data_IF_142665588742
#
_entry.id   IF_142665588742
#
_cell.length_a   1.000
_cell.length_b   1.000
_cell.length_c   1.000
_cell.angle_alpha   90.00
_cell.angle_beta   90.00
_cell.angle_gamma   90.00
#
_symmetry.space_group_name_H-M   'P 1'
#
loop_
_entity.id
_entity.type
_entity.pdbx_description
1 polymer ?
#
# COMPACT_ATOMS: atom_id res chain seq x y z
N UNK A 1 8.01 8.43 -9.34
CA UNK A 1 7.85 7.82 -10.64
C UNK A 1 6.41 8.10 -11.11
N UNK A 2 5.62 8.29 -12.21
CA UNK A 2 4.27 8.35 -12.35
C UNK A 2 3.88 7.06 -13.10
N UNK A 3 3.07 6.66 -13.01
CA UNK A 3 2.22 5.09 -13.61
C UNK A 3 2.33 5.19 -15.19
N UNK A 4 1.95 6.65 -15.61
CA UNK A 4 2.30 6.54 -17.28
C UNK A 4 3.71 6.43 -17.82
N UNK A 5 4.79 6.92 -17.03
CA UNK A 5 6.26 6.88 -17.67
C UNK A 5 6.03 5.62 -17.06
N UNK A 6 6.09 4.55 -17.05
CA UNK A 6 6.29 2.93 -16.08
C UNK A 6 5.61 2.08 -17.66
N UNK A 7 4.26 2.39 -17.77
CA UNK A 7 3.77 1.92 -18.84
C UNK A 7 4.28 2.10 -20.29
N UNK A 8 5.12 3.79 -20.83
CA UNK A 8 5.20 4.15 -21.57
C UNK A 8 6.76 3.14 -21.80
N UNK A 9 6.87 3.13 -20.98
CA UNK A 9 8.62 2.26 -21.28
C UNK A 9 8.56 0.85 -21.55
N UNK A 10 7.58 0.29 -21.12
CA UNK A 10 6.92 -1.45 -21.50
C UNK A 10 6.04 -1.37 -22.74
N UNK A 11 5.13 -0.51 -23.04
CA UNK A 11 4.70 -0.53 -25.11
C UNK A 11 5.57 -1.09 -25.73
N UNK A 12 7.01 -1.09 -25.72
CA UNK A 12 8.17 -1.19 -26.95
C UNK A 12 8.20 -2.91 -26.71
N UNK A 13 8.47 -3.41 -26.13
CA UNK A 13 8.84 -5.07 -25.32
C UNK A 13 6.95 -5.53 -25.84
N UNK A 14 5.95 -4.94 -25.36
CA UNK A 14 4.57 -5.83 -25.59
C UNK A 14 4.62 -5.96 -26.94
N UNK A 15 4.78 -4.89 -27.82
CA UNK A 15 5.19 -4.81 -29.14
C UNK A 15 6.00 -6.21 -29.70
N UNK A 16 6.91 -5.82 -29.34
CA UNK A 16 7.60 -7.16 -30.09
C UNK A 16 7.50 -8.26 -29.47
N UNK A 17 6.88 -8.82 -28.35
CA UNK A 17 6.12 -10.00 -28.15
C UNK A 17 5.09 -10.10 -28.99
N UNK A 18 4.10 -9.57 -29.15
CA UNK A 18 3.22 -9.22 -30.29
C UNK A 18 3.33 -9.55 -31.41
N UNK A 19 4.74 -9.62 -32.03
CA UNK A 19 5.00 -9.82 -33.68
C UNK A 19 4.79 -8.85 -34.47
N UNK A 20 5.24 -7.36 -33.87
CA UNK A 20 4.78 -6.02 -34.59
C UNK A 20 5.41 -6.77 -35.47
N UNK A 21 5.27 -6.05 -37.33
CA UNK A 21 6.17 -5.33 -38.20
C UNK A 21 6.59 -3.66 -37.74
N UNK A 22 7.40 -3.25 -38.85
CA UNK A 22 7.75 -1.17 -38.38
C UNK A 22 6.34 -0.75 -37.85
N UNK A 23 5.85 -0.79 -38.59
CA UNK A 23 4.19 -0.44 -38.25
C UNK A 23 3.15 -1.13 -37.71
N UNK A 24 2.67 -1.71 -36.46
CA UNK A 24 1.60 -1.86 -35.95
C UNK A 24 0.17 -1.62 -36.23
N UNK A 25 -0.52 -2.70 -36.89
CA UNK A 25 -2.07 -2.47 -36.46
C UNK A 25 -2.38 -1.86 -35.17
N UNK A 26 -3.84 -1.43 -35.16
CA UNK A 26 -4.39 -0.47 -33.79
C UNK A 26 -5.09 -0.90 -33.31
N UNK A 27 -5.18 -2.81 -33.62
CA UNK A 27 -5.56 -4.09 -32.83
C UNK A 27 -4.47 -4.24 -32.11
N UNK A 28 -3.14 -4.74 -32.44
CA UNK A 28 -1.68 -4.90 -32.06
C UNK A 28 -1.60 -3.82 -31.38
N UNK A 29 -1.08 -3.00 -31.45
CA UNK A 29 -1.22 -1.74 -30.42
C UNK A 29 -1.97 -1.58 -29.23
N UNK A 30 -3.22 -1.74 -29.82
CA UNK A 30 -4.21 -1.68 -28.05
C UNK A 30 -3.75 -2.92 -27.44
N UNK A 31 -3.68 -3.95 -27.89
CA UNK A 31 -2.98 -5.26 -27.29
C UNK A 31 -1.95 -4.95 -26.45
N UNK A 32 -1.12 -4.88 -26.93
CA UNK A 32 0.18 -4.46 -26.29
C UNK A 32 0.33 -2.74 -25.30
N UNK A 33 -0.23 -2.37 -25.25
CA UNK A 33 -0.47 -0.70 -24.61
C UNK A 33 -1.59 -1.76 -23.54
N UNK A 34 -1.83 -2.59 -23.13
CA UNK A 34 -3.13 -3.23 -22.29
C UNK A 34 -2.60 -3.88 -22.06
N UNK A 35 -1.48 -5.09 -22.22
CA UNK A 35 -0.24 -5.76 -21.85
C UNK A 35 0.88 -5.22 -20.59
N UNK A 36 0.95 -3.71 -20.90
CA UNK A 36 2.08 -3.08 -20.47
C UNK A 36 1.69 -2.31 -19.46
N UNK A 37 -0.03 -1.62 -19.25
CA UNK A 37 -0.88 -1.06 -18.32
C UNK A 37 -0.71 -2.44 -17.60
N UNK A 38 -1.42 -3.83 -17.25
CA UNK A 38 -1.04 -4.53 -16.43
C UNK A 38 0.11 -5.11 -16.27
N UNK A 39 0.80 -5.43 -16.80
CA UNK A 39 2.16 -5.44 -16.17
C UNK A 39 2.97 -4.35 -15.55
N UNK A 40 2.92 -3.10 -15.61
CA UNK A 40 3.43 -2.36 -14.62
C UNK A 40 2.59 -2.01 -13.27
N UNK A 41 0.96 -2.02 -13.30
CA UNK A 41 0.10 -2.10 -12.07
C UNK A 41 0.53 -3.86 -11.48
N UNK A 42 0.75 -4.72 -11.59
CA UNK A 42 1.29 -6.03 -11.36
C UNK A 42 2.85 -5.82 -10.64
N UNK A 43 4.02 -5.31 -11.09
CA UNK A 43 5.42 -5.12 -10.71
C UNK A 43 5.49 -3.93 -9.47
N UNK A 44 3.96 -3.03 -9.54
CA UNK A 44 4.24 -2.22 -8.54
C UNK A 44 3.26 -2.50 -7.40
N UNK A 45 2.05 -3.38 -7.74
CA UNK A 45 1.64 -3.89 -6.75
C UNK A 45 2.14 -4.71 -6.05
N UNK A 46 3.14 -6.16 -6.10
CA UNK A 46 4.07 -6.56 -5.90
C UNK A 46 5.65 -6.05 -5.06
N UNK A 47 5.81 -4.96 -5.75
CA UNK A 47 6.88 -4.52 -5.18
C UNK A 47 6.36 -3.37 -3.87
N UNK A 48 5.32 -2.79 -3.91
CA UNK A 48 4.67 -2.07 -2.82
C UNK A 48 4.05 -2.98 -1.54
N UNK A 49 3.44 -4.03 -1.87
CA UNK A 49 3.38 -5.35 -0.86
C UNK A 49 4.41 -5.75 0.07
N UNK A 50 5.69 -5.89 -1.01
CA UNK A 50 6.65 -6.33 -0.29
C UNK A 50 7.33 -5.27 0.48
N UNK A 51 7.20 -4.06 0.35
CA UNK A 51 8.47 -2.79 0.94
C UNK A 51 7.02 -2.92 2.12
N UNK A 52 5.48 -2.91 1.93
CA UNK A 52 4.44 -2.69 3.30
C UNK A 52 4.77 -3.69 4.33
N UNK A 53 4.90 -4.90 3.95
CA UNK A 53 5.11 -6.37 4.68
C UNK A 53 6.50 -5.27 5.76
N UNK A 54 7.76 -5.62 5.19
CA UNK A 54 9.00 -4.85 5.50
C UNK A 54 8.83 -4.30 6.46
N UNK A 55 7.93 -2.67 6.47
CA UNK A 55 8.03 -1.96 7.30
C UNK A 55 6.64 -2.22 8.37
N UNK A 56 5.76 -3.03 8.11
CA UNK A 56 5.23 -3.76 8.94
C UNK A 56 5.91 -4.81 9.94
N UNK A 57 7.01 -5.31 9.55
CA UNK A 57 7.67 -6.29 10.24
C UNK A 57 8.29 -5.32 11.12
N UNK A 58 9.22 -4.01 10.76
CA UNK A 58 10.25 -3.47 11.38
C UNK A 58 9.35 -2.56 12.39
N UNK A 59 7.67 -2.31 11.93
CA UNK A 59 6.84 -1.34 13.11
C UNK A 59 6.85 -2.40 14.38
N UNK A 60 6.51 -3.91 13.84
CA UNK A 60 6.56 -4.76 15.61
C UNK A 60 7.87 -5.09 16.33
N UNK A 61 8.65 -4.86 15.76
CA UNK A 61 9.68 -5.67 16.14
C UNK A 61 10.79 -4.31 16.83
N UNK A 62 10.81 -3.30 16.33
CA UNK A 62 11.65 -2.32 16.45
C UNK A 62 12.49 -1.47 18.27
N UNK A 63 11.39 -1.73 18.75
CA UNK A 63 11.88 -0.90 20.16
C UNK A 63 11.96 0.09 20.37
N UNK A 64 13.36 0.53 21.01
CA UNK A 64 13.84 1.79 21.06
C UNK A 64 14.90 2.13 19.36
N UNK A 65 15.07 1.05 18.49
CA UNK A 65 15.98 1.62 17.11
C UNK A 65 14.77 1.69 15.99
N UNK A 66 13.27 2.26 16.06
CA UNK A 66 12.01 2.21 15.29
C UNK A 66 12.26 3.79 14.53
N UNK A 67 13.36 4.47 15.75
CA UNK A 67 13.47 6.23 15.16
C UNK A 67 13.96 6.41 13.98
N UNK A 68 15.18 5.82 13.67
CA UNK A 68 16.43 5.92 12.40
C UNK A 68 15.39 5.24 11.39
N UNK A 69 15.27 4.29 11.20
CA UNK A 69 14.75 3.04 10.41
C UNK A 69 13.43 3.73 10.05
N UNK A 70 12.73 4.09 10.78
CA UNK A 70 11.38 4.91 10.55
C UNK A 70 11.30 6.21 10.27
N UNK A 71 12.37 7.01 9.86
CA UNK A 71 12.40 8.14 9.36
C UNK A 71 12.56 7.95 7.93
N UNK A 72 13.78 7.21 7.52
CA UNK A 72 14.21 6.83 6.04
C UNK A 72 12.89 5.96 5.24
N UNK A 73 12.87 5.14 6.34
CA UNK A 73 11.47 4.27 5.56
C UNK A 73 9.85 4.83 4.73
N UNK A 74 9.64 6.04 6.29
CA UNK A 74 8.69 7.14 6.08
C UNK A 74 8.82 8.08 4.59
N UNK A 75 9.93 8.48 4.46
CA UNK A 75 10.20 9.03 3.21
C UNK A 75 9.74 8.57 1.86
N UNK A 76 10.87 6.66 2.25
CA UNK A 76 10.25 6.23 0.87
C UNK A 76 9.04 5.89 0.71
N UNK A 77 7.87 5.63 1.61
CA UNK A 77 6.55 5.24 1.26
C UNK A 77 6.40 6.66 0.73
N UNK A 78 6.55 7.62 1.27
CA UNK A 78 5.53 8.76 0.73
C UNK A 78 6.24 9.01 -0.85
N UNK A 79 7.41 8.89 -0.93
CA UNK A 79 8.31 8.93 -2.22
C UNK A 79 7.33 7.98 -3.67
N UNK A 80 7.07 7.08 -2.86
CA UNK A 80 6.21 5.68 -3.77
C UNK A 80 4.53 6.24 -3.56
N UNK A 81 4.08 7.00 -2.62
CA UNK A 81 2.24 6.87 -2.74
C UNK A 81 1.97 5.58 -2.04
N UNK A 82 2.84 5.64 -0.72
CA UNK A 82 2.19 4.57 0.03
C UNK A 82 1.97 5.22 0.82
N UNK A 83 0.64 5.54 2.06
CA UNK A 83 0.31 6.04 3.06
C UNK A 83 0.14 4.47 3.40
N UNK A 84 1.00 4.71 4.94
CA UNK A 84 0.99 4.04 6.19
C UNK A 84 -0.45 4.86 7.03
N UNK A 85 -1.20 3.88 7.49
CA UNK A 85 -2.44 4.25 8.55
C UNK A 85 -1.99 3.83 9.67
N UNK A 86 -2.13 4.54 11.01
CA UNK A 86 -1.83 3.91 12.27
C UNK A 86 -3.19 4.42 13.10
N UNK A 87 -4.21 4.98 12.43
CA UNK A 87 -5.80 5.73 12.88
C UNK A 87 -7.10 4.43 13.16
N UNK A 88 -7.04 3.81 14.13
CA UNK A 88 -8.01 2.89 14.49
C UNK A 88 -9.57 3.07 13.97
N UNK A 89 -9.98 4.42 13.65
CA UNK A 89 -11.19 5.01 13.18
C UNK A 89 -11.35 5.03 11.55
N UNK A 90 -10.28 4.77 11.13
CA UNK A 90 -10.39 3.97 9.69
C UNK A 90 -10.33 2.79 9.47
N UNK A 91 -11.39 1.96 10.18
CA UNK A 91 -11.87 1.06 10.70
C UNK A 91 -11.76 -0.14 8.90
N UNK A 92 -12.50 0.31 7.77
CA UNK A 92 -12.64 -0.81 6.69
C UNK A 92 -10.85 -1.45 6.30
N UNK A 93 -9.54 -0.35 6.68
CA UNK A 93 -8.57 -0.46 6.50
C UNK A 93 -7.65 -1.77 7.33
N UNK A 94 -8.60 -1.92 8.65
CA UNK A 94 -8.10 -2.84 9.88
C UNK A 94 -8.96 -4.39 9.80
N UNK A 95 -8.26 -5.29 9.97
CA UNK A 95 -9.05 -6.49 10.86
C UNK A 95 -8.58 -6.36 12.19
N UNK A 96 -9.76 -6.68 12.83
CA UNK A 96 -9.79 -7.15 14.22
C UNK A 96 -9.69 -8.35 14.39
N UNK A 97 -8.20 -8.75 15.39
CA UNK A 97 -8.07 -9.91 15.56
C UNK A 97 -8.74 -10.74 16.41
N UNK A 98 -8.45 -10.02 17.71
CA UNK A 98 -9.42 -10.51 18.93
C UNK A 98 -9.10 -9.57 20.24
N UNK A 99 -9.31 -9.91 20.92
CA UNK A 99 -9.84 -8.90 22.40
C UNK A 99 -11.03 -9.07 22.86
N UNK A 100 -11.56 -7.98 23.83
CA UNK A 100 -12.60 -7.61 24.15
C UNK A 100 -12.76 -6.50 24.85
N UNK A 101 -13.75 -5.87 24.93
CA UNK A 101 -14.11 -4.21 25.01
C UNK A 101 -14.60 -3.48 23.99
N UNK A 102 -14.62 -2.05 24.21
CA UNK A 102 -15.13 -1.00 22.80
C UNK A 102 -13.79 -0.49 22.32
N UNK A 103 -12.87 -0.30 22.87
CA UNK A 103 -11.71 0.76 22.46
C UNK A 103 -10.68 -0.72 21.52
N UNK A 104 -9.78 0.17 21.00
CA UNK A 104 -8.86 -0.54 19.42
C UNK A 104 -7.67 -0.24 20.09
N UNK A 105 -6.50 -1.34 20.33
CA UNK A 105 -5.19 -0.94 20.14
C UNK A 105 -4.41 -1.58 18.93
N UNK A 106 -3.95 -0.34 18.38
CA UNK A 106 -3.13 -0.89 17.19
C UNK A 106 -2.12 -2.12 17.45
N UNK A 107 -2.24 -2.77 16.90
CA UNK A 107 -1.06 -3.81 16.71
C UNK A 107 0.02 -3.89 15.21
N UNK A 108 -0.60 -3.54 14.55
CA UNK A 108 0.32 -3.09 12.88
C UNK A 108 -0.42 -2.14 12.35
N UNK A 109 0.09 -1.14 11.38
CA UNK A 109 -0.27 -0.44 10.54
C UNK A 109 -1.21 -1.18 9.48
N UNK A 110 -2.13 -0.59 8.67
CA UNK A 110 -2.67 -0.45 7.63
C UNK A 110 -1.79 0.25 6.37
N UNK A 111 -1.62 0.00 4.97
CA UNK A 111 -0.91 0.01 3.84
C UNK A 111 -1.40 0.40 2.74
N UNK A 112 -1.69 1.26 2.12
CA UNK A 112 -2.78 1.89 1.25
C UNK A 112 -2.27 2.93 -0.41
N UNK A 113 -2.11 2.23 -1.52
CA UNK A 113 -1.22 2.97 -2.59
C UNK A 113 -2.44 3.85 -3.24
N UNK A 114 -1.87 5.04 -2.90
CA UNK A 114 -2.81 6.38 -3.02
C UNK A 114 -2.96 6.39 -4.30
N UNK A 115 -2.18 5.46 -5.28
CA UNK A 115 -2.66 5.72 -6.74
C UNK A 115 -3.66 5.17 -7.63
N UNK A 116 -4.06 4.07 -6.89
CA UNK A 116 -4.95 3.12 -6.78
C UNK A 116 -6.27 3.62 -5.71
N UNK A 117 -6.02 3.97 -4.30
CA UNK A 117 -7.02 3.60 -3.60
C UNK A 117 -7.12 2.46 -2.83
N UNK A 118 -6.10 1.51 -3.04
CA UNK A 118 -6.61 0.09 -2.66
C UNK A 118 -5.69 -0.13 -1.20
N UNK A 119 -6.11 -0.92 -0.23
CA UNK A 119 -5.43 -1.32 0.67
C UNK A 119 -4.30 -2.52 0.32
N UNK A 120 -3.09 -2.27 0.34
CA UNK A 120 -2.01 -3.29 -0.36
C UNK A 120 -1.83 -4.52 0.90
N UNK A 121 -2.20 -3.66 2.06
CA UNK A 121 -1.86 -4.74 3.28
C UNK A 121 -2.60 -4.47 4.66
N UNK A 122 -3.84 -5.10 5.06
CA UNK A 122 -4.30 -4.56 6.07
C UNK A 122 -4.31 -4.49 7.38
N UNK A 123 -4.09 -3.62 8.07
CA UNK A 123 -3.71 -3.40 9.20
C UNK A 123 -4.40 -4.22 10.29
N UNK A 124 -3.33 -4.59 11.81
CA UNK A 124 -4.00 -5.07 12.91
C UNK A 124 -4.31 -4.75 14.04
N UNK A 125 -5.85 -4.70 14.07
CA UNK A 125 -6.15 -4.05 15.85
C UNK A 125 -6.49 -5.78 16.53
N UNK A 126 -6.67 -4.78 17.68
CA UNK A 126 -6.92 -5.87 19.35
C UNK A 126 -8.03 -4.82 19.78
N UNK A 127 -8.88 -5.46 19.98
CA UNK A 127 -10.13 -5.05 21.06
C UNK A 127 -9.53 -5.28 22.59
N UNK A 128 -10.15 -3.86 23.05
CA UNK A 128 -9.31 -3.79 24.47
C UNK A 128 -10.28 -2.86 25.21
N UNK A 129 -10.38 -3.33 26.89
CA UNK A 129 -11.76 -2.23 27.66
C UNK A 129 -10.91 -0.94 27.69
N UNK A 130 -12.25 0.04 27.42
CA UNK A 130 -11.36 1.33 27.62
C UNK A 130 -10.79 1.76 28.96
N UNK A 131 -10.18 2.15 28.50
CA UNK A 131 -9.22 2.58 29.97
C UNK A 131 -9.96 3.22 30.75
N UNK A 132 -9.69 3.00 31.65
CA UNK A 132 -10.47 3.90 33.26
C UNK A 132 -10.01 5.56 33.23
N UNK A 133 -10.90 6.60 32.59
CA UNK A 133 -9.87 7.74 32.24
C UNK A 133 -9.52 8.00 30.75
N UNK A 134 -10.24 7.72 29.92
CA UNK A 134 -10.34 8.64 28.42
C UNK A 134 -11.97 8.77 28.84
N UNK A 135 -12.71 10.02 29.12
CA UNK A 135 -13.64 10.56 29.20
C UNK A 135 -13.52 10.98 27.53
N UNK A 136 -14.37 10.58 26.74
CA UNK A 136 -14.96 10.46 25.64
C UNK A 136 -15.48 11.94 25.96
N UNK A 137 -15.11 13.25 24.79
CA UNK A 137 -15.28 14.22 25.42
C UNK A 137 -16.58 14.32 24.75
N UNK A 138 -17.72 14.82 25.01
CA UNK A 138 -19.24 15.10 24.41
C UNK A 138 -19.02 16.66 23.70
N UNK A 139 -18.80 16.53 22.34
CA UNK A 139 -19.17 18.11 21.69
C UNK A 139 -20.32 18.40 21.98
N UNK A 140 -20.43 19.62 22.48
CA UNK A 140 -21.64 20.30 22.99
C UNK A 140 -22.44 21.45 22.11
#
# INVERSE_FOLDING_TARGET
MTVIKGVAARVPEALQTAGADEVPSAGVLTTAVRRAVLDEFRTRAQFAGCLAEIDALLWSRAGDSRETVGGAMTEHLRELRLLRVTEPEESDRFVVTEGQGDAFELLSPAYVDELTGKVILAGQLRRIAVPAGVKVGEEA
#
